data_IF_341101143161
#
_entry.id   IF_341101143161
#
_cell.length_a   1.000
_cell.length_b   1.000
_cell.length_c   1.000
_cell.angle_alpha   90.00
_cell.angle_beta   90.00
_cell.angle_gamma   90.00
#
_symmetry.space_group_name_H-M   'P 1'
#
loop_
_entity.id
_entity.type
_entity.pdbx_description
1 polymer ?
#
# COMPACT_ATOMS: atom_id res chain seq x y z
N UNK A 1 15.16 -6.08 -12.82
CA UNK A 1 15.23 -6.67 -11.77
C UNK A 1 15.50 -8.79 -12.71
N UNK A 2 14.56 -8.90 -13.63
CA UNK A 2 14.47 -10.07 -14.39
C UNK A 2 15.61 -10.05 -15.06
N UNK A 3 16.13 -9.07 -15.70
CA UNK A 3 17.92 -9.16 -16.76
C UNK A 3 18.85 -9.74 -15.66
N UNK A 4 19.37 -9.08 -14.25
CA UNK A 4 19.66 -9.33 -13.00
C UNK A 4 19.72 -10.53 -12.96
N UNK A 5 18.60 -11.43 -12.61
CA UNK A 5 18.62 -12.51 -12.06
C UNK A 5 18.68 -13.62 -13.35
N UNK A 6 18.71 -12.81 -14.62
CA UNK A 6 18.96 -13.91 -15.94
C UNK A 6 20.40 -13.86 -15.90
N UNK A 7 21.09 -12.93 -15.59
CA UNK A 7 22.43 -12.42 -15.86
C UNK A 7 23.15 -13.74 -14.14
N UNK A 8 22.52 -13.39 -13.16
CA UNK A 8 23.27 -14.14 -12.07
C UNK A 8 23.20 -15.62 -12.07
N UNK A 9 21.85 -15.97 -13.11
CA UNK A 9 21.86 -17.59 -13.26
C UNK A 9 23.04 -18.02 -14.27
N UNK A 10 23.44 -16.60 -14.98
CA UNK A 10 23.97 -17.25 -16.54
C UNK A 10 25.35 -17.25 -16.18
N UNK A 11 25.99 -16.66 -15.18
CA UNK A 11 26.83 -16.43 -14.49
C UNK A 11 27.31 -17.35 -13.28
N UNK A 12 26.00 -18.40 -12.95
CA UNK A 12 26.15 -19.45 -11.45
C UNK A 12 26.63 -18.55 -10.32
N UNK A 13 26.51 -17.13 -9.89
CA UNK A 13 26.50 -16.54 -9.11
C UNK A 13 25.30 -16.37 -7.72
N UNK A 14 24.80 -17.73 -7.93
CA UNK A 14 23.73 -17.78 -6.94
C UNK A 14 23.70 -19.31 -5.66
N UNK A 15 23.02 -20.03 -5.50
CA UNK A 15 22.81 -21.05 -4.53
C UNK A 15 23.97 -22.08 -5.05
N UNK A 16 25.23 -22.77 -4.06
CA UNK A 16 24.95 -22.60 -3.02
C UNK A 16 26.03 -21.99 -2.10
N UNK A 17 26.65 -20.69 -3.37
CA UNK A 17 27.53 -19.97 -3.20
C UNK A 17 27.17 -18.43 -2.74
N UNK A 18 26.19 -18.31 -3.01
CA UNK A 18 25.47 -16.90 -2.50
C UNK A 18 24.02 -16.68 -2.17
N UNK A 19 23.72 -16.32 -1.44
CA UNK A 19 22.59 -15.79 -0.60
C UNK A 19 21.87 -14.78 -1.19
N UNK A 20 20.82 -14.47 -1.82
CA UNK A 20 20.51 -13.49 -2.51
C UNK A 20 19.05 -12.42 -1.69
N UNK A 21 19.03 -11.64 -1.18
CA UNK A 21 17.65 -10.85 -0.65
C UNK A 21 17.55 -10.15 -1.95
N UNK A 22 15.94 -10.29 -2.00
CA UNK A 22 15.04 -9.42 -3.00
C UNK A 22 14.13 -8.81 -2.60
N UNK A 23 13.75 -7.51 -2.51
CA UNK A 23 12.95 -6.78 -2.09
C UNK A 23 11.79 -5.95 -2.91
N UNK A 24 12.00 -6.76 -4.31
CA UNK A 24 11.18 -6.38 -5.55
C UNK A 24 9.98 -7.10 -5.79
N UNK A 25 8.93 -6.67 -5.96
CA UNK A 25 7.79 -7.23 -6.48
C UNK A 25 8.19 -8.10 -8.03
N UNK A 26 7.94 -9.57 -8.11
CA UNK A 26 8.43 -9.98 -9.21
C UNK A 26 7.74 -11.04 -8.84
N UNK A 27 6.24 -11.15 -9.77
CA UNK A 27 5.32 -11.75 -9.95
C UNK A 27 6.34 -13.69 -10.65
N UNK A 28 5.50 -14.70 -9.64
CA UNK A 28 6.04 -16.05 -9.85
C UNK A 28 5.96 -16.63 -10.86
N UNK A 29 5.07 -16.03 -11.59
CA UNK A 29 5.34 -16.64 -13.16
C UNK A 29 6.45 -15.72 -13.94
N UNK A 30 7.05 -14.51 -13.40
CA UNK A 30 8.55 -14.19 -14.23
C UNK A 30 9.77 -15.34 -13.75
N UNK A 31 9.57 -15.37 -12.08
CA UNK A 31 10.55 -16.22 -11.88
C UNK A 31 10.05 -18.11 -12.56
N UNK A 32 9.15 -18.35 -12.80
CA UNK A 32 8.74 -19.59 -13.43
C UNK A 32 9.65 -19.45 -15.04
N UNK A 33 9.41 -18.47 -15.57
CA UNK A 33 9.58 -18.41 -16.85
C UNK A 33 11.51 -17.94 -16.75
N UNK A 34 12.00 -17.71 -15.87
CA UNK A 34 13.65 -17.82 -15.80
C UNK A 34 14.09 -19.07 -15.55
N UNK A 35 13.43 -19.88 -14.62
CA UNK A 35 13.68 -21.38 -14.96
C UNK A 35 12.97 -22.14 -15.89
N UNK A 36 12.15 -22.14 -16.71
CA UNK A 36 11.99 -22.79 -17.97
C UNK A 36 12.66 -22.55 -19.39
N UNK A 37 13.35 -21.76 -18.77
CA UNK A 37 14.31 -21.19 -20.25
C UNK A 37 15.80 -21.91 -19.75
N UNK A 38 16.11 -22.51 -18.01
CA UNK A 38 17.10 -22.85 -18.03
C UNK A 38 17.09 -24.06 -17.50
N UNK A 39 17.49 -24.96 -17.83
CA UNK A 39 17.95 -26.50 -17.68
C UNK A 39 17.98 -26.97 -16.10
N UNK A 40 17.82 -25.88 -15.05
CA UNK A 40 18.13 -25.63 -13.75
C UNK A 40 17.20 -25.50 -12.67
N UNK A 41 16.03 -26.17 -12.62
CA UNK A 41 14.99 -25.55 -11.35
C UNK A 41 15.95 -25.25 -10.01
N UNK A 42 16.91 -25.88 -9.70
CA UNK A 42 18.03 -25.45 -8.74
C UNK A 42 18.62 -24.52 -8.23
N UNK A 43 18.70 -23.53 -9.53
CA UNK A 43 19.57 -22.34 -9.65
C UNK A 43 18.53 -21.13 -8.59
N UNK A 44 17.74 -21.07 -8.58
CA UNK A 44 17.28 -20.13 -7.39
C UNK A 44 17.25 -20.74 -6.32
N UNK A 45 17.43 -21.46 -5.61
CA UNK A 45 18.18 -22.00 -4.58
C UNK A 45 18.73 -20.66 -3.64
N UNK A 46 18.05 -20.48 -2.42
CA UNK A 46 19.07 -19.76 -1.63
C UNK A 46 18.76 -18.40 -1.94
N UNK A 47 17.70 -17.80 -2.75
CA UNK A 47 17.19 -16.50 -3.12
C UNK A 47 15.80 -16.44 -1.91
N UNK A 48 16.03 -15.18 -1.30
CA UNK A 48 15.01 -14.84 -0.17
C UNK A 48 14.28 -13.68 -0.91
N UNK A 49 12.77 -13.68 -1.00
CA UNK A 49 11.75 -12.44 -1.10
C UNK A 49 11.18 -11.74 0.24
N UNK A 50 11.10 -10.39 0.36
CA UNK A 50 10.83 -9.77 1.01
C UNK A 50 9.67 -9.06 0.27
N UNK A 51 8.53 -9.09 1.03
CA UNK A 51 6.80 -8.40 0.18
C UNK A 51 6.42 -8.23 1.40
N UNK A 52 5.52 -6.91 1.45
CA UNK A 52 4.90 -6.37 2.45
C UNK A 52 3.45 -7.68 2.55
N UNK A 53 2.97 -8.02 3.48
CA UNK A 53 2.38 -9.32 3.79
C UNK A 53 0.84 -8.59 4.21
N UNK A 54 -0.25 -8.65 3.43
CA UNK A 54 -1.88 -8.42 4.68
C UNK A 54 -2.11 -9.19 5.05
N UNK A 55 -1.94 -9.75 6.11
CA UNK A 55 -2.73 -11.06 6.89
C UNK A 55 -4.06 -11.12 6.68
N UNK A 56 -4.76 -12.24 5.77
CA UNK A 56 -5.82 -12.11 5.48
C UNK A 56 -6.82 -12.60 6.19
N UNK A 57 -6.14 -13.35 7.57
CA UNK A 57 -7.09 -13.67 9.21
C UNK A 57 -7.87 -12.31 9.81
N UNK A 58 -7.15 -11.20 9.54
CA UNK A 58 -7.25 -10.15 10.36
C UNK A 58 -7.63 -8.64 9.55
N UNK A 59 -8.56 -9.21 8.46
CA UNK A 59 -9.00 -8.45 7.21
C UNK A 59 -9.98 -8.23 8.04
N UNK A 60 -10.54 -6.69 8.28
CA UNK A 60 -12.05 -6.37 8.51
C UNK A 60 -12.84 -6.06 7.24
N UNK A 61 -13.60 -7.85 6.97
CA UNK A 61 -14.48 -8.03 5.58
C UNK A 61 -15.53 -7.08 5.45
N UNK A 62 -16.24 -6.81 7.01
CA UNK A 62 -17.47 -5.86 7.08
C UNK A 62 -16.60 -4.36 6.18
N UNK A 63 -15.82 -3.76 6.16
CA UNK A 63 -16.03 -2.75 6.07
C UNK A 63 -14.71 -2.78 4.66
N UNK A 64 -14.28 -3.75 4.18
CA UNK A 64 -13.92 -4.07 2.66
C UNK A 64 -15.21 -4.00 1.98
N UNK A 65 -15.95 -4.96 2.32
CA UNK A 65 -17.26 -5.20 1.48
C UNK A 65 -17.86 -3.68 1.23
N UNK A 66 -18.02 -2.81 2.29
CA UNK A 66 -18.50 -1.90 2.41
C UNK A 66 -17.56 -1.05 1.19
N UNK A 67 -16.23 -0.52 1.02
CA UNK A 67 -15.49 -0.30 0.41
C UNK A 67 -15.16 -0.34 -0.90
N UNK A 68 -15.60 -2.07 -0.86
CA UNK A 68 -16.13 -1.95 -2.52
C UNK A 68 -17.33 -1.55 -3.51
N UNK A 69 -18.23 -1.47 -2.49
CA UNK A 69 -19.69 -1.03 -2.78
C UNK A 69 -19.64 0.57 -3.23
N UNK A 70 -18.95 0.90 -2.34
CA UNK A 70 -18.79 2.17 -2.84
C UNK A 70 -18.17 2.72 -3.86
N UNK A 71 -16.46 1.85 -3.81
CA UNK A 71 -16.07 1.89 -5.33
C UNK A 71 -16.87 1.23 -6.42
N UNK A 72 -17.86 0.34 -6.47
CA UNK A 72 -18.34 -0.10 -7.31
C UNK A 72 -19.74 1.00 -7.77
N UNK A 73 -20.42 1.43 -6.55
CA UNK A 73 -21.33 2.59 -6.82
C UNK A 73 -20.86 3.92 -7.47
N UNK A 74 -19.46 4.71 -7.15
CA UNK A 74 -19.49 5.87 -7.54
C UNK A 74 -18.16 5.82 -9.20
N UNK A 75 -17.73 4.62 -8.54
CA UNK A 75 -16.20 4.76 -9.83
C UNK A 75 -16.50 3.00 -10.36
N UNK A 76 -17.52 2.56 -11.18
CA UNK A 76 -17.66 1.47 -11.65
C UNK A 76 -16.83 0.58 -12.58
N UNK A 77 -16.26 2.07 -13.40
CA UNK A 77 -15.70 2.28 -14.64
C UNK A 77 -14.14 1.74 -14.28
N UNK A 78 -13.59 2.14 -13.14
CA UNK A 78 -12.35 2.07 -12.21
C UNK A 78 -12.42 0.66 -11.30
N UNK A 79 -13.09 0.56 -11.25
CA UNK A 79 -13.36 -1.11 -9.94
C UNK A 79 -13.02 -2.24 -11.15
N UNK A 80 -11.99 -2.50 -10.47
CA UNK A 80 -11.32 -3.71 -11.18
C UNK A 80 -12.35 -5.09 -10.97
N UNK A 81 -12.84 -5.33 -10.08
CA UNK A 81 -13.92 -6.25 -9.15
C UNK A 81 -12.87 -7.03 -8.29
N UNK A 82 -13.87 -7.33 -7.23
CA UNK A 82 -13.36 -7.68 -5.88
C UNK A 82 -11.93 -8.92 -5.53
N UNK A 83 -12.03 -9.48 -7.20
CA UNK A 83 -11.02 -10.57 -7.03
C UNK A 83 -9.33 -9.73 -7.59
N UNK A 84 -9.49 -9.02 -7.80
CA UNK A 84 -8.57 -8.28 -8.86
C UNK A 84 -7.97 -6.60 -7.79
N UNK A 85 -8.31 -6.20 -6.83
CA UNK A 85 -7.68 -5.53 -6.48
C UNK A 85 -6.61 -6.01 -5.52
N UNK A 86 -5.44 -4.92 -6.42
CA UNK A 86 -4.32 -4.97 -5.77
C UNK A 86 -4.65 -4.60 -3.85
N UNK A 87 -3.07 -4.97 -2.96
CA UNK A 87 -3.14 -4.87 -1.60
C UNK A 87 -2.86 -3.09 -1.52
N UNK A 88 -2.63 -2.54 -2.69
CA UNK A 88 -1.62 -0.97 -2.07
C UNK A 88 -3.06 -0.16 -2.49
N UNK A 89 -4.49 -0.52 -3.15
CA UNK A 89 -5.32 -0.35 -2.70
C UNK A 89 -6.11 0.18 -1.69
N UNK A 90 -6.46 -1.09 -0.82
CA UNK A 90 -6.19 -1.47 0.55
C UNK A 90 -5.75 -0.62 1.24
N UNK A 91 -4.32 -0.17 1.20
CA UNK A 91 -3.43 0.58 2.17
C UNK A 91 -3.99 1.91 2.14
N UNK A 92 -3.88 2.53 0.56
CA UNK A 92 -4.90 3.77 0.57
C UNK A 92 -5.99 3.83 0.67
N UNK A 93 -7.06 3.19 0.74
CA UNK A 93 -8.15 3.29 1.43
C UNK A 93 -7.96 3.01 2.97
N UNK A 94 -6.96 2.71 3.36
CA UNK A 94 -7.12 2.80 5.17
C UNK A 94 -6.29 4.45 5.47
N UNK A 95 -5.23 4.60 4.88
CA UNK A 95 -4.70 5.65 4.59
C UNK A 95 -5.89 7.06 4.54
N UNK A 96 -6.34 6.70 3.55
CA UNK A 96 -7.34 8.01 3.46
C UNK A 96 -8.26 7.56 4.31
N UNK A 97 -8.84 6.53 5.48
CA UNK A 97 -10.37 6.73 5.82
C UNK A 97 -9.50 7.44 7.24
N UNK A 98 -8.02 7.21 7.67
CA UNK A 98 -7.38 7.70 8.48
C UNK A 98 -7.35 8.99 8.67
N UNK A 99 -7.10 9.40 7.55
CA UNK A 99 -7.13 10.96 7.17
C UNK A 99 -8.33 11.92 7.41
N UNK A 100 -9.64 11.09 7.09
CA UNK A 100 -10.98 11.65 7.47
C UNK A 100 -11.40 11.65 8.88
N UNK A 101 -11.08 10.49 9.48
CA UNK A 101 -11.12 10.41 10.77
C UNK A 101 -10.50 11.22 11.84
N UNK A 102 -9.44 11.71 11.54
CA UNK A 102 -8.30 12.59 11.92
C UNK A 102 -8.95 14.17 11.67
N UNK A 103 -9.74 14.61 10.50
CA UNK A 103 -10.32 15.48 10.64
C UNK A 103 -11.28 15.71 11.14
N UNK A 104 -12.34 14.51 11.11
CA UNK A 104 -13.38 14.44 11.69
C UNK A 104 -13.21 14.79 13.47
N UNK A 105 -11.93 14.25 14.11
CA UNK A 105 -11.33 14.23 15.44
C UNK A 105 -11.36 15.88 15.26
N UNK A 106 -10.54 16.03 14.43
CA UNK A 106 -9.94 17.78 14.61
C UNK A 106 -10.94 18.55 14.73
N UNK A 107 -12.38 18.49 13.59
CA UNK A 107 -13.05 19.22 13.79
C UNK A 107 -14.36 19.07 15.16
N UNK A 108 -14.67 18.19 15.96
CA UNK A 108 -15.19 17.90 16.92
C UNK A 108 -14.79 18.89 18.11
N UNK A 109 -13.59 19.53 18.23
CA UNK A 109 -13.00 20.41 18.88
C UNK A 109 -13.29 21.72 18.75
N UNK A 110 -13.95 22.00 17.71
CA UNK A 110 -14.15 23.37 17.55
C UNK A 110 -15.79 23.39 17.25
N UNK A 111 -16.73 24.59 18.08
CA UNK A 111 -17.92 23.86 18.43
C UNK A 111 -18.57 25.27 17.32
N UNK A 112 -17.87 26.30 16.35
CA UNK A 112 -18.91 27.17 15.97
C UNK A 112 -17.81 27.72 14.87
N UNK A 113 -16.43 27.53 14.43
CA UNK A 113 -15.60 27.87 13.59
C UNK A 113 -15.66 26.66 12.45
N UNK A 114 -14.49 27.41 11.23
CA UNK A 114 -14.20 26.09 10.24
C UNK A 114 -13.00 25.44 10.60
N UNK A 115 -13.10 24.36 11.18
CA UNK A 115 -11.85 23.65 11.48
C UNK A 115 -10.59 23.56 10.90
N UNK A 116 -10.94 23.79 9.29
CA UNK A 116 -10.01 24.15 8.36
C UNK A 116 -10.27 25.06 7.56
N UNK A 117 -9.27 25.78 8.39
CA UNK A 117 -8.32 27.57 7.96
C UNK A 117 -7.24 27.52 7.66
N UNK A 118 -6.66 28.19 6.17
CA UNK A 118 -5.66 28.67 5.89
C UNK A 118 -5.70 30.27 5.86
N UNK A 119 -4.58 30.75 6.35
CA UNK A 119 -3.81 31.79 6.29
C UNK A 119 -3.32 32.36 4.83
N UNK A 120 -3.48 33.40 4.73
CA UNK A 120 -3.13 33.87 3.17
C UNK A 120 -3.75 33.41 1.40
N UNK A 121 -4.71 34.41 1.44
CA UNK A 121 -5.96 33.43 0.22
C UNK A 121 -5.43 34.28 -0.45
N UNK A 122 -4.27 34.60 -0.94
CA UNK A 122 -3.99 34.75 -2.70
C UNK A 122 -3.28 33.93 -3.22
N UNK A 123 -2.64 33.30 -2.60
CA UNK A 123 -2.33 32.02 -3.99
C UNK A 123 -2.03 30.30 -3.22
N UNK A 124 -2.80 29.63 -4.21
CA UNK A 124 -3.10 27.91 -3.58
C UNK A 124 -1.58 27.41 -3.15
N UNK A 125 -0.61 27.75 -3.74
CA UNK A 125 0.53 26.83 -2.98
C UNK A 125 1.11 27.25 -1.78
N UNK A 126 0.60 29.03 -1.41
CA UNK A 126 1.81 29.40 0.45
C UNK A 126 0.45 29.56 0.98
N UNK A 127 -0.63 28.52 1.41
CA UNK A 127 -1.64 28.27 2.62
C UNK A 127 -1.02 27.39 3.55
N UNK A 128 -0.87 28.35 4.39
CA UNK A 128 -0.39 27.97 5.70
C UNK A 128 -1.87 27.33 6.80
N UNK A 129 -1.78 25.89 6.90
CA UNK A 129 -3.19 25.42 7.49
C UNK A 129 -2.71 25.65 9.11
N UNK A 130 -3.75 26.36 9.74
CA UNK A 130 -3.51 26.63 11.06
C UNK A 130 -3.54 25.64 11.87
N UNK A 131 -4.39 24.57 11.67
CA UNK A 131 -4.30 23.65 12.60
C UNK A 131 -3.32 21.99 12.02
N UNK A 132 -2.57 22.75 11.14
CA UNK A 132 -1.76 21.56 10.39
C UNK A 132 -1.10 20.38 12.12
N UNK A 133 -0.12 21.13 12.88
CA UNK A 133 0.53 20.52 13.80
C UNK A 133 -0.35 20.11 14.94
N UNK A 134 -1.77 20.22 15.02
CA UNK A 134 -2.79 19.17 15.76
C UNK A 134 -3.46 18.17 14.80
N UNK A 135 -3.52 18.08 13.62
CA UNK A 135 -3.57 17.20 12.34
C UNK A 135 -2.93 16.55 12.38
N UNK A 136 -1.49 16.44 12.78
CA UNK A 136 -0.04 15.84 12.34
C UNK A 136 -0.27 14.76 13.85
N UNK A 137 -0.63 16.04 15.31
CA UNK A 137 -0.72 15.04 16.25
C UNK A 137 -1.80 13.92 16.32
N UNK A 138 -2.93 14.00 15.72
CA UNK A 138 -4.06 13.17 15.66
C UNK A 138 -4.15 12.25 14.73
N UNK A 139 -3.44 12.55 13.34
CA UNK A 139 -2.99 11.57 12.62
C UNK A 139 -1.57 10.46 13.87
N UNK A 140 -1.14 10.84 14.31
CA UNK A 140 0.38 9.72 14.95
C UNK A 140 -0.65 9.43 16.24
N UNK A 141 -1.89 9.99 16.46
CA UNK A 141 -2.05 9.09 17.75
C UNK A 141 -3.42 8.08 17.88
N UNK A 142 -3.89 8.15 15.97
CA UNK A 142 -5.73 7.97 15.74
C UNK A 142 -4.73 5.77 15.75
N UNK A 143 -5.62 5.58 16.40
CA UNK A 143 -5.69 3.68 16.40
C UNK A 143 -7.01 3.48 16.05
N UNK A 144 -7.53 2.84 14.72
CA UNK A 144 -8.38 2.05 14.37
C UNK A 144 -7.69 0.78 13.77
N UNK A 145 -9.20 -0.29 13.87
CA UNK A 145 -9.27 -1.32 12.73
C UNK A 145 -9.15 -0.93 11.58
N UNK A 146 -8.52 -0.86 10.27
CA UNK A 146 -8.84 -0.63 9.18
C UNK A 146 -9.04 -2.17 7.84
N UNK A 147 -9.09 -1.65 6.92
CA UNK A 147 -9.31 -2.82 5.74
C UNK A 147 -8.19 -3.92 6.17
N UNK A 148 -7.04 -3.53 6.13
CA UNK A 148 -6.15 -3.86 6.31
C UNK A 148 -5.47 -4.34 7.53
N UNK A 149 -6.28 -4.73 8.75
CA UNK A 149 -6.02 -4.51 10.26
C UNK A 149 -5.55 -3.40 10.89
#
# INVERSE_FOLDING_TARGET
TNLILQNAIDLDILSPQFIWLLTSNISLTSLNNLTSTSTSNNKLNGLILIEPFIDLNNINQTLLNQAFDIWNKYESTTFPGINYVDYYALFTFDATWLLIQSLKQLCSTYSNSSCIQFLNNSFCFNKYFINSNKLFNLINNLHYFGVTG
#
